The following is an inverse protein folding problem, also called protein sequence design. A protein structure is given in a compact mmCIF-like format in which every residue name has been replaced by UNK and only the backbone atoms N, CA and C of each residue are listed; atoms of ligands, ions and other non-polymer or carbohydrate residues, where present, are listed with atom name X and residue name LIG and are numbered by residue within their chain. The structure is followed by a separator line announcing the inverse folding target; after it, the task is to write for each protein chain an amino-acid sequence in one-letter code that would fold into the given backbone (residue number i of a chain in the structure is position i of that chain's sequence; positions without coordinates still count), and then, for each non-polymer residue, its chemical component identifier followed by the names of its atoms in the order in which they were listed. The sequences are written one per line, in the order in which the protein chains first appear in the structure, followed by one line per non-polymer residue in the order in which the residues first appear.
data_IF_215458705462
#
_entry.id   IF_215458705462
#
_cell.length_a   1.000
_cell.length_b   1.000
_cell.length_c   1.000
_cell.angle_alpha   90.00
_cell.angle_beta   90.00
_cell.angle_gamma   90.00
#
_symmetry.space_group_name_H-M   'P 1'
#
loop_
_entity.id
_entity.type
_entity.pdbx_description
1 polymer ?
#
# COMPACT_ATOMS: atom_id res chain seq x y z
N UNK A 1 -8.84 -10.68 9.29
CA UNK A 1 -7.64 -10.86 8.54
C UNK A 1 -6.12 -10.85 9.51
N UNK A 2 -5.63 -11.89 8.70
CA UNK A 2 -3.86 -11.74 10.05
C UNK A 2 -3.14 -10.61 9.07
N UNK A 3 -3.37 -10.03 7.62
CA UNK A 3 -2.04 -9.38 7.63
C UNK A 3 -3.13 -8.36 6.27
N UNK A 4 -3.49 -7.22 7.19
CA UNK A 4 -4.20 -6.76 6.19
C UNK A 4 -3.37 -5.28 5.52
N UNK A 5 -2.42 -5.16 6.30
CA UNK A 5 -1.12 -4.19 5.66
C UNK A 5 -0.37 -4.87 4.20
N UNK A 6 -0.36 -5.96 4.55
CA UNK A 6 0.82 -6.91 3.36
C UNK A 6 -0.52 -7.24 2.82
N UNK A 7 -1.77 -7.05 2.37
CA UNK A 7 -2.61 -7.39 1.09
C UNK A 7 -2.79 -6.00 0.43
N UNK A 8 -2.99 -4.67 1.34
CA UNK A 8 -3.01 -3.69 0.84
C UNK A 8 -2.08 -3.60 0.01
N UNK A 9 -0.36 -3.54 0.56
CA UNK A 9 0.60 -3.30 -0.12
C UNK A 9 0.83 -4.66 -1.59
N UNK A 10 0.25 -5.23 -1.11
CA UNK A 10 0.60 -6.12 -2.51
C UNK A 10 -0.82 -5.88 -3.53
N UNK A 11 -1.94 -5.24 -2.96
CA UNK A 11 -2.47 -4.82 -4.24
C UNK A 11 -2.42 -3.74 -4.95
N UNK A 12 -1.32 -2.71 -4.25
CA UNK A 12 -0.99 -1.54 -5.00
C UNK A 12 -0.03 -2.08 -5.79
N UNK A 13 0.67 -3.10 -5.19
CA UNK A 13 2.54 -3.50 -5.86
C UNK A 13 1.84 -4.10 -6.96
N UNK A 14 0.77 -5.01 -6.64
CA UNK A 14 0.16 -5.58 -7.83
C UNK A 14 -0.39 -4.48 -9.08
N UNK A 15 -1.23 -3.84 -8.65
CA UNK A 15 -1.81 -2.35 -10.11
C UNK A 15 -0.55 -1.84 -10.43
N UNK A 16 0.44 -1.47 -9.76
CA UNK A 16 1.83 -0.93 -10.18
C UNK A 16 2.37 -2.19 -11.45
N UNK A 17 2.89 -3.77 -10.74
CA UNK A 17 3.33 -4.42 -11.69
C UNK A 17 2.69 -4.54 -13.04
N UNK A 18 1.17 -4.58 -12.92
CA UNK A 18 0.69 -4.89 -14.11
C UNK A 18 0.43 -3.28 -14.79
N UNK A 19 1.04 -2.40 -14.36
CA UNK A 19 1.03 -1.13 -15.41
C UNK A 19 1.84 -0.65 -15.97
N UNK A 20 3.32 -1.58 -15.40
CA UNK A 20 4.05 -1.54 -16.14
C UNK A 20 5.02 -2.21 -16.69
N UNK A 21 5.37 -2.09 -18.02
CA UNK A 21 5.60 -2.64 -19.50
C UNK A 21 6.77 -3.54 -18.98
N UNK A 22 6.58 -4.92 -19.60
CA UNK A 22 7.94 -5.86 -19.02
C UNK A 22 9.16 -5.42 -19.66
N UNK A 23 9.58 -4.92 -20.83
CA UNK A 23 10.45 -4.19 -21.17
C UNK A 23 11.27 -3.58 -20.20
N UNK A 24 10.71 -2.72 -19.77
CA UNK A 24 11.01 -1.34 -18.92
C UNK A 24 11.67 -2.60 -17.41
N UNK A 25 11.40 -3.04 -17.08
CA UNK A 25 11.47 -4.21 -15.81
C UNK A 25 12.81 -4.59 -16.41
N UNK A 26 13.05 -5.39 -17.01
CA UNK A 26 14.14 -6.14 -18.02
C UNK A 26 15.39 -5.15 -18.24
N UNK A 27 14.83 -4.21 -18.53
CA UNK A 27 15.55 -2.90 -18.53
C UNK A 27 16.13 -1.95 -17.69
N UNK A 28 16.02 -2.51 -16.33
CA UNK A 28 16.66 -2.05 -14.98
C UNK A 28 18.19 -2.62 -14.97
N UNK A 29 19.40 -1.75 -15.29
CA UNK A 29 20.98 -2.41 -15.05
C UNK A 29 21.55 -1.52 -14.18
N UNK A 30 20.96 -0.08 -14.05
CA UNK A 30 21.99 0.87 -13.17
C UNK A 30 20.93 1.47 -12.00
N UNK A 31 21.59 2.42 -11.07
CA UNK A 31 21.15 2.81 -10.49
C UNK A 31 19.95 3.62 -10.64
N UNK A 32 19.94 4.61 -11.63
CA UNK A 32 19.27 5.71 -12.12
C UNK A 32 17.72 4.60 -13.19
N UNK A 33 17.77 3.69 -13.70
CA UNK A 33 16.92 3.21 -14.52
C UNK A 33 15.88 2.41 -13.21
N UNK A 34 16.79 1.85 -12.11
CA UNK A 34 16.29 1.29 -11.19
C UNK A 34 15.19 2.30 -10.58
N UNK A 35 15.91 3.71 -9.86
CA UNK A 35 15.06 5.09 -9.44
C UNK A 35 13.59 5.26 -10.41
N UNK A 36 13.72 5.46 -11.57
CA UNK A 36 12.93 5.63 -12.50
C UNK A 36 11.76 4.82 -11.92
N UNK A 37 11.92 3.64 -11.48
CA UNK A 37 10.79 2.50 -11.21
C UNK A 37 10.37 2.40 -9.56
N UNK A 38 11.04 2.59 -8.92
CA UNK A 38 11.16 2.84 -7.21
C UNK A 38 10.59 3.80 -6.87
N UNK A 39 10.80 5.26 -7.33
CA UNK A 39 9.99 6.47 -7.04
C UNK A 39 8.61 6.02 -7.61
N UNK A 40 7.90 6.24 -8.17
CA UNK A 40 6.65 5.87 -8.69
C UNK A 40 5.84 4.74 -7.61
N UNK A 41 6.63 3.44 -7.69
CA UNK A 41 6.11 2.32 -6.44
C UNK A 41 6.12 3.15 -5.15
N UNK A 42 7.17 4.08 -4.68
CA UNK A 42 6.75 4.38 -3.69
C UNK A 42 5.72 5.20 -3.06
N UNK A 43 5.67 6.32 -4.32
CA UNK A 43 4.98 7.72 -4.32
C UNK A 43 2.98 6.68 -4.45
N UNK A 44 3.16 5.71 -5.11
CA UNK A 44 1.55 4.84 -4.89
C UNK A 44 1.66 4.37 -3.52
N UNK A 45 2.61 3.81 -2.74
CA UNK A 45 2.53 3.20 -1.73
C UNK A 45 2.04 4.29 -0.76
N UNK A 46 2.37 4.90 -0.44
CA UNK A 46 2.75 6.28 -0.07
C UNK A 46 1.09 6.83 0.40
N UNK A 47 0.44 7.32 -1.22
CA UNK A 47 -0.74 7.71 -1.21
C UNK A 47 -2.00 6.70 -0.90
N UNK A 48 -1.48 5.85 -1.58
CA UNK A 48 -2.84 4.55 -0.69
C UNK A 48 -2.78 4.19 0.47
N UNK A 49 -1.78 4.14 1.20
CA UNK A 49 -1.47 3.98 2.64
C UNK A 49 -2.08 5.32 3.65
N UNK A 50 -1.76 6.43 2.72
CA UNK A 50 -2.22 7.58 3.78
C UNK A 50 -4.47 7.53 3.06
N UNK A 51 -4.61 7.43 1.89
CA UNK A 51 -5.88 7.01 1.43
C UNK A 51 -6.42 6.25 2.96
N UNK A 52 -5.93 5.15 2.58
CA UNK A 52 -5.99 3.75 3.52
C UNK A 52 -6.79 4.28 4.99
N UNK A 53 -5.65 4.70 5.61
CA UNK A 53 -5.49 5.14 6.59
C UNK A 53 -6.66 6.66 7.35
N UNK A 54 -6.39 7.78 6.21
CA UNK A 54 -8.09 8.22 6.50
C UNK A 54 -9.36 7.66 6.18
N UNK A 55 -9.53 6.60 5.41
CA UNK A 55 -10.75 5.59 5.71
C UNK A 55 -11.06 5.24 7.08
N UNK A 56 -9.71 4.61 7.36
CA UNK A 56 -9.91 4.33 8.59
C UNK A 56 -9.95 4.98 9.83
N UNK A 57 -9.87 6.50 9.81
CA UNK A 57 -9.94 7.28 10.72
C UNK A 57 -11.36 7.85 10.49
N UNK A 58 -12.23 7.36 9.46
CA UNK A 58 -13.70 7.48 9.56
C UNK A 58 -14.52 6.44 10.36
N UNK A 59 -14.02 5.79 11.08
CA UNK A 59 -14.24 4.68 11.87
C UNK A 59 -16.05 4.00 11.16
N UNK A 60 -16.13 3.59 10.18
CA UNK A 60 -16.66 3.52 9.48
C UNK A 60 -17.57 1.70 10.04
N UNK A 61 -18.65 1.59 10.52
CA UNK A 61 -19.04 0.35 11.58
C UNK A 61 -18.76 -1.16 10.42
N UNK A 62 -18.80 -1.05 9.08
CA UNK A 62 -18.80 -1.79 8.13
C UNK A 62 -17.32 -2.14 8.03
N UNK A 63 -16.26 -1.40 8.52
CA UNK A 63 -14.53 -1.51 8.12
C UNK A 63 -14.28 -2.19 9.99
N UNK A 64 -14.93 -1.94 10.52
CA UNK A 64 -15.00 -2.31 12.03
C UNK A 64 -15.02 -4.01 12.23
N UNK A 65 -16.12 -4.56 11.72
CA UNK A 65 -16.54 -5.48 11.67
C UNK A 65 -15.47 -6.52 10.99
N UNK A 66 -15.28 -6.24 9.60
CA UNK A 66 -14.59 -6.82 8.52
C UNK A 66 -13.01 -6.82 9.15
N UNK A 67 -12.60 -6.04 9.99
CA UNK A 67 -11.35 -6.10 10.76
C UNK A 67 -11.36 -6.62 12.18
N UNK A 68 -12.25 -7.11 12.68
CA UNK A 68 -12.77 -7.80 13.79
C UNK A 68 -12.48 -6.81 14.86
N UNK A 69 -12.51 -5.80 15.31
CA UNK A 69 -13.03 -4.80 16.33
C UNK A 69 -11.68 -3.36 16.23
N UNK A 70 -12.00 -2.84 17.06
CA UNK A 70 -11.94 -1.09 17.07
C UNK A 70 -10.13 -1.01 17.20
N UNK A 71 -9.45 -1.91 17.99
CA UNK A 71 -7.98 -2.50 18.47
C UNK A 71 -7.47 -2.94 17.18
N UNK A 72 -8.22 -3.73 16.32
CA UNK A 72 -7.34 -4.17 15.12
C UNK A 72 -7.35 -2.87 14.07
N UNK A 73 -8.67 -2.22 14.39
CA UNK A 73 -8.41 -1.09 13.16
C UNK A 73 -7.51 -0.02 13.38
N UNK A 74 -7.15 0.45 14.74
CA UNK A 74 -6.34 1.03 15.13
C UNK A 74 -4.94 0.53 15.01
N UNK A 75 -4.59 -0.28 15.48
CA UNK A 75 -3.15 -0.94 15.01
C UNK A 75 -2.90 -0.85 13.62
N UNK A 76 -4.11 -1.05 12.90
CA UNK A 76 -3.59 -1.11 11.35
C UNK A 76 -3.63 0.52 10.51
N UNK A 77 -4.42 1.39 11.53
CA UNK A 77 -4.35 2.52 11.24
C UNK A 77 -2.68 3.35 11.45
N UNK A 78 -2.20 2.95 12.72
CA UNK A 78 -0.74 3.24 13.30
C UNK A 78 0.10 2.37 12.50
N UNK A 79 0.24 1.46 11.99
CA UNK A 79 0.75 0.71 10.94
C UNK A 79 0.64 0.68 9.48
N UNK A 80 -0.24 1.79 9.35
CA UNK A 80 -0.14 2.60 8.17
C UNK A 80 0.39 3.77 7.95
N UNK A 81 0.53 4.38 8.88
CA UNK A 81 0.87 5.49 9.48
C UNK A 81 2.54 5.40 8.96
N UNK A 82 2.95 4.28 9.97
CA UNK A 82 4.45 3.90 10.03
C UNK A 82 5.09 4.10 8.44
N UNK A 83 4.63 3.09 7.82
CA UNK A 83 4.52 2.61 6.26
C UNK A 83 4.60 3.56 4.98
N UNK A 84 3.66 4.55 5.07
CA UNK A 84 3.36 5.68 4.17
C UNK A 84 4.89 6.24 4.66
#
# INVERSE_FOLDING_TARGET
MKYPLLILAALFGAGWYLSVPHDTLLAVHDLWTFRRQAIPLSGLLLIGFMAAGGVLATRLSLIERWLGGLDRVYRLHKRLGIAA
#
